data_IF_403665521110
#
_entry.id   IF_403665521110
#
_cell.length_a   1.000
_cell.length_b   1.000
_cell.length_c   1.000
_cell.angle_alpha   90.00
_cell.angle_beta   90.00
_cell.angle_gamma   90.00
#
_symmetry.space_group_name_H-M   'P 1'
#
loop_
_entity.id
_entity.type
_entity.pdbx_description
1 polymer ?
#
# COMPACT_ATOMS: atom_id res chain seq x y z
N UNK A 1 23.04 10.49 3.91
CA UNK A 1 23.21 10.69 2.50
C UNK A 1 21.86 9.74 1.95
N UNK A 2 21.02 10.08 1.09
CA UNK A 2 20.02 10.09 0.36
C UNK A 2 20.74 8.24 -0.27
N UNK A 3 20.18 6.82 0.20
CA UNK A 3 20.20 5.67 0.04
C UNK A 3 19.13 5.13 -0.86
N UNK A 4 19.87 4.64 -2.25
CA UNK A 4 19.19 3.73 -3.22
C UNK A 4 18.29 3.01 -2.89
N UNK A 5 16.93 3.23 -3.11
CA UNK A 5 15.60 2.09 -2.37
C UNK A 5 16.18 0.67 -2.32
N UNK A 6 16.81 -0.06 -3.30
CA UNK A 6 17.47 -1.45 -3.24
C UNK A 6 17.79 -1.35 -1.49
N UNK A 7 18.33 -0.37 -0.91
CA UNK A 7 18.81 -0.53 0.01
C UNK A 7 17.96 -0.04 1.20
N UNK A 8 16.68 0.09 0.90
CA UNK A 8 16.22 0.80 1.96
C UNK A 8 14.87 -0.05 1.98
N UNK A 9 13.96 -1.02 0.86
CA UNK A 9 13.56 -1.91 0.82
C UNK A 9 14.14 -2.97 1.84
N UNK A 10 13.84 -3.61 2.77
CA UNK A 10 14.49 -4.65 3.31
C UNK A 10 13.45 -6.01 3.36
N UNK A 11 13.08 -6.71 2.85
CA UNK A 11 12.07 -7.87 2.88
C UNK A 11 12.30 -9.01 4.40
N UNK A 12 14.22 -9.02 4.67
CA UNK A 12 14.58 -9.49 5.96
C UNK A 12 13.69 -8.17 7.61
N UNK A 13 13.36 -7.01 7.23
CA UNK A 13 12.95 -5.76 7.98
C UNK A 13 11.49 -5.85 8.08
N UNK A 14 10.70 -5.70 6.72
CA UNK A 14 9.42 -6.28 7.01
C UNK A 14 8.85 -6.03 5.55
N UNK A 15 8.28 -6.88 5.39
CA UNK A 15 7.47 -7.26 4.15
C UNK A 15 6.59 -6.05 3.54
N UNK A 16 6.06 -5.18 4.64
CA UNK A 16 4.67 -3.75 4.64
C UNK A 16 5.40 -2.38 4.62
N UNK A 17 4.80 -1.66 3.42
CA UNK A 17 5.35 -0.39 2.75
C UNK A 17 4.11 0.70 2.43
N UNK A 18 4.36 1.55 3.08
CA UNK A 18 3.67 2.60 2.53
C UNK A 18 4.18 3.50 1.35
N UNK A 19 3.95 3.61 0.30
CA UNK A 19 3.96 4.44 -0.85
C UNK A 19 3.22 5.40 -1.34
N UNK A 20 3.65 6.78 -1.83
CA UNK A 20 3.09 7.76 -2.10
C UNK A 20 3.66 8.64 -3.38
N UNK A 21 2.94 8.41 -4.04
CA UNK A 21 2.84 9.37 -5.62
C UNK A 21 2.05 10.45 -5.55
N UNK A 22 2.88 11.72 -6.09
CA UNK A 22 2.33 12.85 -6.47
C UNK A 22 2.31 13.55 -7.85
N UNK A 23 1.52 14.41 -8.08
CA UNK A 23 1.45 14.90 -9.92
C UNK A 23 2.14 16.04 -9.88
N UNK A 24 2.98 16.28 -10.51
CA UNK A 24 3.44 17.97 -10.62
C UNK A 24 2.32 18.84 -10.05
N UNK A 25 2.60 20.20 -9.86
CA UNK A 25 2.01 21.42 -9.65
C UNK A 25 1.29 21.52 -11.01
N UNK A 26 -0.18 21.61 -10.62
CA UNK A 26 -1.30 21.95 -11.53
C UNK A 26 -1.71 21.10 -12.80
N UNK A 27 -0.67 20.05 -12.72
CA UNK A 27 -1.60 18.87 -13.18
C UNK A 27 -2.37 17.86 -11.59
N UNK A 28 -3.80 18.06 -12.18
CA UNK A 28 -4.70 16.94 -11.64
C UNK A 28 -4.55 15.74 -11.74
N UNK A 29 -3.87 15.56 -11.47
CA UNK A 29 -4.69 13.79 -10.82
C UNK A 29 -5.78 13.42 -10.90
N UNK A 30 -6.80 14.18 -10.43
CA UNK A 30 -8.14 14.19 -10.43
C UNK A 30 -8.61 15.17 -9.97
N UNK A 31 -10.09 15.51 -9.96
CA UNK A 31 -10.80 16.57 -9.48
C UNK A 31 -10.76 17.78 -10.85
N UNK A 32 -11.29 18.79 -10.58
CA UNK A 32 -11.83 20.05 -11.50
C UNK A 32 -10.49 20.92 -11.48
N UNK A 33 -10.28 20.97 -12.66
CA UNK A 33 -9.43 22.20 -12.59
C UNK A 33 -10.26 23.68 -12.91
N UNK A 34 -9.70 24.58 -11.99
CA UNK A 34 -10.17 25.95 -11.90
C UNK A 34 -9.93 26.88 -12.57
N UNK A 35 -8.62 26.66 -13.72
CA UNK A 35 -8.53 27.03 -14.82
C UNK A 35 -9.72 26.96 -16.25
N UNK A 36 -9.55 25.20 -16.34
CA UNK A 36 -10.58 24.92 -17.59
C UNK A 36 -12.05 24.59 -17.04
N UNK A 37 -12.36 24.53 -16.03
CA UNK A 37 -13.16 23.90 -15.54
C UNK A 37 -13.73 22.85 -16.02
N UNK A 38 -12.95 21.98 -16.43
CA UNK A 38 -12.92 20.32 -17.17
C UNK A 38 -12.18 19.62 -15.54
N UNK A 39 -13.13 18.46 -15.56
CA UNK A 39 -13.53 17.35 -14.62
C UNK A 39 -12.55 16.49 -14.83
N UNK A 40 -11.83 15.92 -14.29
CA UNK A 40 -10.57 14.74 -14.37
C UNK A 40 -11.13 13.65 -13.06
N UNK A 41 -11.87 14.26 -12.46
CA UNK A 41 -12.33 12.82 -11.51
C UNK A 41 -12.46 11.34 -11.67
N UNK A 42 -12.96 11.12 -12.90
CA UNK A 42 -12.67 9.76 -13.47
C UNK A 42 -11.94 9.24 -13.81
N UNK A 43 -10.67 9.72 -13.44
CA UNK A 43 -8.87 9.20 -13.18
C UNK A 43 -8.71 8.70 -12.03
N UNK A 44 -9.72 8.96 -10.80
CA UNK A 44 -9.63 7.95 -9.42
C UNK A 44 -9.70 6.76 -9.91
N UNK A 45 -10.96 6.06 -10.61
CA UNK A 45 -11.30 4.99 -11.31
C UNK A 45 -9.83 4.55 -11.77
N UNK A 46 -9.37 4.78 -12.79
CA UNK A 46 -8.37 4.55 -13.26
C UNK A 46 -7.38 3.96 -12.41
N UNK A 47 -6.94 5.03 -11.36
CA UNK A 47 -5.89 4.68 -10.76
C UNK A 47 -6.17 3.19 -9.77
N UNK A 48 -7.63 3.22 -9.13
CA UNK A 48 -8.11 2.36 -7.97
C UNK A 48 -8.10 0.80 -8.86
N UNK A 49 -8.57 0.65 -10.26
CA UNK A 49 -8.56 -0.26 -11.29
C UNK A 49 -7.27 -0.83 -11.61
N UNK A 50 -6.09 -0.29 -12.07
CA UNK A 50 -4.71 -0.24 -11.90
C UNK A 50 -4.24 -0.67 -11.11
N UNK A 51 -4.29 -0.12 -9.42
CA UNK A 51 -4.03 -1.12 -8.36
C UNK A 51 -4.43 -2.36 -7.79
N UNK A 52 -5.86 -2.45 -8.40
CA UNK A 52 -6.26 -4.13 -7.89
C UNK A 52 -5.96 -4.94 -9.43
N UNK A 53 -5.97 -4.27 -10.83
CA UNK A 53 -5.29 -5.14 -11.47
C UNK A 53 -4.01 -6.08 -11.21
N UNK A 54 -3.24 -4.76 -10.59
CA UNK A 54 -1.30 -4.58 -10.59
C UNK A 54 -1.42 -5.86 -9.32
N UNK A 55 -2.10 -5.62 -8.25
CA UNK A 55 -2.44 -6.64 -6.85
C UNK A 55 -2.50 -8.31 -7.72
N UNK A 56 -3.33 -8.27 -8.62
CA UNK A 56 -3.92 -9.65 -9.39
C UNK A 56 -2.49 -10.75 -9.89
N UNK A 57 -1.65 -9.46 -10.42
CA UNK A 57 -0.47 -10.31 -11.21
C UNK A 57 1.02 -10.37 -10.37
N UNK A 58 1.03 -9.09 -9.92
CA UNK A 58 2.14 -8.89 -8.75
C UNK A 58 2.48 -9.76 -7.60
N UNK A 59 3.20 -10.23 -7.22
CA UNK A 59 3.50 -10.50 -5.89
C UNK A 59 3.35 -9.87 -4.62
N UNK A 60 2.12 -8.96 -4.81
CA UNK A 60 1.72 -7.91 -3.98
C UNK A 60 0.83 -7.81 -3.76
N UNK A 61 0.45 -7.71 -2.09
CA UNK A 61 -0.63 -7.52 -1.27
C UNK A 61 -0.96 -5.94 -1.57
N UNK A 62 -2.42 -5.45 -1.57
CA UNK A 62 -2.71 -4.47 -1.46
C UNK A 62 -3.43 -4.29 0.12
N UNK A 63 -2.57 -3.76 1.34
CA UNK A 63 -3.24 -4.04 2.62
C UNK A 63 -4.45 -3.00 2.40
N UNK A 64 -4.13 -1.53 1.88
CA UNK A 64 -4.82 -0.36 2.33
C UNK A 64 -4.55 0.70 1.26
N UNK A 65 -5.41 1.52 0.52
CA UNK A 65 -5.07 2.94 -0.63
C UNK A 65 -5.80 3.90 0.10
N UNK A 66 -5.94 4.93 -0.56
CA UNK A 66 -6.58 6.34 -0.89
C UNK A 66 -6.17 7.22 -2.28
N UNK A 67 -7.01 7.19 -3.08
CA UNK A 67 -6.76 8.11 -4.19
C UNK A 67 -7.63 9.88 -3.74
N UNK A 68 -6.31 10.74 -4.04
CA UNK A 68 -6.27 12.01 -3.28
C UNK A 68 -6.52 12.94 -4.74
N UNK A 69 -7.25 14.26 -5.05
CA UNK A 69 -6.72 15.07 -5.74
C UNK A 69 -5.57 15.02 -6.73
N UNK A 70 -4.73 15.11 -6.11
CA UNK A 70 -3.37 15.39 -6.68
C UNK A 70 -2.47 13.90 -6.00
N UNK A 71 -2.39 13.06 -5.24
CA UNK A 71 -1.46 12.36 -4.89
C UNK A 71 -3.01 10.64 -4.47
N UNK A 72 -1.65 9.64 -4.47
CA UNK A 72 -2.19 8.68 -3.97
C UNK A 72 -1.92 8.10 -2.61
N UNK A 73 -2.00 7.11 -1.95
CA UNK A 73 -1.43 6.74 -0.99
C UNK A 73 -1.84 5.00 -1.19
N UNK A 74 -0.63 4.38 -1.12
CA UNK A 74 -0.93 2.87 -1.13
C UNK A 74 -0.26 1.75 -0.17
N UNK A 75 -0.41 1.42 0.84
CA UNK A 75 -0.08 0.59 1.67
C UNK A 75 -0.03 -1.27 0.92
N UNK A 76 1.57 -1.69 0.42
CA UNK A 76 1.39 -2.72 0.26
C UNK A 76 2.23 -3.88 0.95
N UNK A 77 2.25 -5.18 1.02
CA UNK A 77 2.56 -6.18 1.43
C UNK A 77 3.53 -7.08 0.17
N UNK A 78 4.66 -7.38 0.43
CA UNK A 78 4.84 -8.20 -0.67
C UNK A 78 5.12 -9.75 0.17
N UNK A 79 4.70 -10.54 -0.92
CA UNK A 79 4.61 -11.95 -0.87
C UNK A 79 5.61 -13.21 -1.44
N UNK A 80 6.56 -12.84 -0.44
CA UNK A 80 7.87 -14.37 -0.89
C UNK A 80 7.24 -15.21 -0.98
N UNK A 81 6.40 -15.36 -0.33
CA UNK A 81 6.18 -17.43 -0.46
C UNK A 81 5.31 -17.28 -1.76
N UNK A 82 4.42 -16.57 -1.74
CA UNK A 82 3.37 -16.53 -3.12
C UNK A 82 4.34 -16.73 -4.54
N UNK A 83 5.58 -15.72 -4.94
CA UNK A 83 6.84 -15.77 -5.70
C UNK A 83 7.63 -16.84 -5.72
N UNK A 84 7.75 -17.71 -4.26
CA UNK A 84 8.54 -18.90 -4.42
C UNK A 84 8.21 -19.88 -4.68
N UNK A 85 6.74 -20.14 -4.54
CA UNK A 85 6.00 -20.76 -4.68
C UNK A 85 5.25 -21.28 -6.62
N UNK A 86 5.81 -20.20 -7.29
CA UNK A 86 5.58 -20.03 -8.50
C UNK A 86 6.58 -21.10 -9.60
N UNK A 87 5.68 -21.54 -10.28
CA UNK A 87 6.55 -22.40 -11.08
C UNK A 87 6.81 -21.23 -12.27
N UNK A 88 8.14 -21.29 -13.16
CA UNK A 88 8.48 -20.68 -14.17
C UNK A 88 7.56 -20.63 -15.23
N UNK A 89 6.60 -21.17 -15.78
CA UNK A 89 5.28 -21.08 -16.49
C UNK A 89 4.52 -19.85 -16.01
N UNK A 90 4.49 -19.90 -14.56
CA UNK A 90 3.33 -19.12 -13.88
C UNK A 90 4.15 -17.70 -14.09
N UNK A 91 5.11 -17.56 -13.53
CA UNK A 91 6.00 -16.06 -13.61
C UNK A 91 6.02 -16.05 -15.36
N UNK A 92 5.78 -16.75 -16.23
CA UNK A 92 5.77 -16.29 -18.15
C UNK A 92 4.63 -15.72 -17.83
N UNK A 93 3.70 -16.44 -17.18
CA UNK A 93 2.21 -15.94 -17.90
C UNK A 93 1.70 -14.83 -16.78
N UNK A 94 1.99 -14.79 -15.59
CA UNK A 94 2.07 -13.51 -15.00
C UNK A 94 2.78 -12.27 -15.62
N UNK A 95 4.31 -12.44 -15.97
CA UNK A 95 4.75 -11.57 -16.92
C UNK A 95 4.39 -10.70 -18.29
N UNK A 96 3.57 -11.64 -18.67
CA UNK A 96 3.34 -11.73 -19.88
C UNK A 96 1.48 -11.12 -19.73
N UNK A 97 0.67 -10.78 -19.04
CA UNK A 97 -0.35 -9.92 -18.57
C UNK A 97 0.39 -8.72 -18.93
N UNK A 98 1.51 -7.80 -18.34
CA UNK A 98 2.31 -6.62 -18.82
C UNK A 98 3.14 -6.48 -19.66
N UNK A 99 3.85 -7.38 -20.00
CA UNK A 99 4.87 -6.95 -20.73
C UNK A 99 4.97 -8.11 -22.30
N UNK A 100 5.52 -8.00 -23.40
CA UNK A 100 5.22 -9.16 -24.24
C UNK A 100 6.00 -10.25 -24.37
N UNK A 101 6.97 -9.91 -23.18
CA UNK A 101 7.85 -11.23 -22.93
C UNK A 101 9.28 -11.34 -23.79
N UNK A 102 10.40 -12.48 -23.90
CA UNK A 102 10.90 -12.33 -24.84
C UNK A 102 10.74 -13.88 -26.04
N UNK A 103 11.29 -14.22 -26.79
CA UNK A 103 10.88 -14.87 -28.22
C UNK A 103 11.06 -16.55 -27.54
N UNK A 104 12.35 -16.92 -26.63
CA UNK A 104 11.80 -17.87 -25.82
C UNK A 104 11.09 -18.28 -25.04
N UNK A 105 10.00 -16.64 -24.58
CA UNK A 105 9.05 -17.55 -23.14
C UNK A 105 7.88 -17.56 -24.10
N UNK A 106 7.63 -16.84 -25.11
CA UNK A 106 6.70 -16.87 -26.54
C UNK A 106 6.77 -18.02 -26.81
N UNK A 107 7.67 -18.60 -27.34
CA UNK A 107 7.84 -20.39 -27.58
C UNK A 107 7.83 -21.11 -26.16
N UNK A 108 7.89 -20.94 -25.87
CA UNK A 108 7.90 -21.64 -23.97
C UNK A 108 6.47 -21.57 -24.25
N UNK A 109 5.56 -20.70 -23.84
CA UNK A 109 3.91 -21.16 -24.25
C UNK A 109 3.31 -21.45 -24.75
N UNK A 110 3.83 -21.38 -26.23
CA UNK A 110 3.59 -22.51 -27.54
C UNK A 110 3.62 -24.16 -27.29
N UNK A 111 4.62 -24.29 -26.35
CA UNK A 111 4.81 -25.50 -26.09
C UNK A 111 5.94 -25.98 -26.98
N UNK A 112 7.15 -25.12 -27.59
CA UNK A 112 7.87 -25.63 -28.79
C UNK A 112 8.85 -26.10 -27.56
N UNK A 113 9.50 -27.04 -28.36
CA UNK A 113 10.95 -27.67 -27.25
C UNK A 113 12.20 -26.77 -28.11
N UNK A 114 12.55 -26.01 -27.00
CA UNK A 114 13.69 -25.64 -26.43
C UNK A 114 15.27 -26.27 -26.70
N UNK A 115 16.23 -25.75 -26.95
CA UNK A 115 17.45 -26.51 -26.92
C UNK A 115 18.17 -26.46 -25.47
N UNK A 116 18.86 -26.77 -25.00
CA UNK A 116 19.67 -27.02 -23.71
C UNK A 116 19.74 -25.54 -23.30
N UNK A 117 20.49 -25.09 -24.53
CA UNK A 117 20.70 -23.34 -24.11
C UNK A 117 20.13 -22.02 -24.02
N UNK A 118 19.26 -22.56 -25.22
CA UNK A 118 17.82 -21.18 -24.89
C UNK A 118 17.12 -22.06 -23.48
N UNK A 119 16.84 -23.38 -23.28
CA UNK A 119 16.02 -23.11 -21.84
C UNK A 119 17.03 -22.88 -20.62
N UNK A 120 18.47 -22.91 -20.58
CA UNK A 120 18.94 -22.07 -19.57
C UNK A 120 19.07 -20.51 -19.73
N UNK A 121 19.27 -20.12 -20.95
CA UNK A 121 18.55 -18.73 -20.87
C UNK A 121 17.00 -18.00 -20.83
N UNK A 122 15.91 -19.05 -20.92
CA UNK A 122 15.03 -18.61 -20.33
C UNK A 122 14.84 -18.76 -18.58
N UNK A 123 15.37 -19.34 -18.19
CA UNK A 123 15.02 -19.96 -16.71
C UNK A 123 16.35 -18.26 -15.99
N UNK A 124 17.16 -18.48 -16.90
CA UNK A 124 17.63 -16.58 -16.20
C UNK A 124 16.87 -16.08 -16.20
N UNK A 125 16.13 -15.37 -17.27
CA UNK A 125 15.18 -14.50 -17.35
C UNK A 125 13.69 -15.03 -16.44
N UNK A 126 13.55 -16.04 -16.13
CA UNK A 126 12.21 -15.99 -15.63
C UNK A 126 12.63 -16.05 -14.39
N UNK A 127 13.86 -16.05 -13.81
CA UNK A 127 14.30 -15.73 -12.23
C UNK A 127 14.02 -14.12 -11.82
N UNK A 128 14.69 -13.69 -12.81
CA UNK A 128 14.52 -11.83 -13.17
C UNK A 128 13.12 -11.25 -13.16
N UNK A 129 12.57 -12.34 -13.63
CA UNK A 129 10.80 -11.49 -13.45
C UNK A 129 9.92 -12.46 -12.48
N UNK A 130 10.87 -13.09 -11.78
CA UNK A 130 10.08 -13.47 -10.40
C UNK A 130 10.45 -11.97 -9.63
N UNK A 131 12.09 -11.96 -9.96
CA UNK A 131 12.29 -11.07 -8.41
C UNK A 131 11.23 -9.69 -8.68
N UNK A 132 11.59 -9.44 -10.05
CA UNK A 132 10.64 -8.44 -10.09
C UNK A 132 9.34 -8.15 -10.09
N UNK A 133 8.55 -8.79 -10.33
CA UNK A 133 6.92 -9.25 -10.00
C UNK A 133 6.85 -9.26 -8.16
N UNK A 134 7.81 -9.18 -7.18
CA UNK A 134 7.73 -9.19 -5.62
C UNK A 134 8.59 -7.53 -5.79
N UNK A 135 8.95 -6.60 -6.48
CA UNK A 135 9.57 -5.44 -6.55
C UNK A 135 8.73 -4.29 -6.04
N UNK A 136 8.50 -3.50 -4.72
CA UNK A 136 7.46 -2.37 -4.86
C UNK A 136 8.17 -1.77 -6.08
N UNK A 137 9.00 -1.03 -6.38
CA UNK A 137 9.19 -0.15 -7.26
C UNK A 137 9.09 -0.76 -8.88
N UNK A 138 9.32 -1.47 -8.98
CA UNK A 138 8.50 -2.41 -10.24
C UNK A 138 6.89 -2.00 -10.50
N UNK A 139 6.27 -2.83 -9.52
CA UNK A 139 4.82 -2.55 -9.11
C UNK A 139 4.59 -0.68 -9.24
N UNK A 140 5.20 -0.02 -8.68
CA UNK A 140 4.96 1.53 -8.40
C UNK A 140 5.66 2.07 -9.62
N UNK A 141 6.47 1.50 -10.79
CA UNK A 141 6.51 1.58 -12.06
C UNK A 141 5.80 1.56 -12.98
N UNK A 142 4.93 0.58 -13.00
CA UNK A 142 4.29 -0.01 -13.78
C UNK A 142 3.19 0.62 -13.87
N UNK A 143 2.06 0.86 -12.34
CA UNK A 143 1.79 2.22 -11.89
C UNK A 143 1.52 3.25 -12.39
N UNK A 144 2.13 3.68 -12.12
CA UNK A 144 2.85 5.46 -12.34
C UNK A 144 3.17 5.93 -13.83
N UNK A 145 3.84 4.69 -14.50
CA UNK A 145 3.50 4.69 -15.88
C UNK A 145 2.47 5.08 -16.86
N UNK A 146 1.72 4.06 -16.54
CA UNK A 146 0.72 3.79 -17.02
C UNK A 146 -0.59 4.56 -17.18
N UNK A 147 -0.42 4.84 -15.96
CA UNK A 147 -1.41 6.24 -15.83
C UNK A 147 -0.82 8.02 -16.07
N UNK A 148 0.75 7.86 -16.01
CA UNK A 148 1.26 8.99 -16.76
C UNK A 148 1.03 8.66 -18.53
N UNK A 149 1.06 7.84 -18.71
CA UNK A 149 0.69 7.50 -20.17
C UNK A 149 -0.63 8.17 -20.90
N UNK A 150 -1.52 7.40 -20.08
CA UNK A 150 -2.84 7.73 -20.19
C UNK A 150 -3.46 9.12 -19.99
N UNK A 151 -3.09 10.29 -18.76
CA UNK A 151 -3.27 11.37 -18.71
C UNK A 151 -2.78 12.33 -20.17
N UNK A 152 -1.18 11.77 -19.92
CA UNK A 152 -0.71 13.34 -21.16
C UNK A 152 -1.04 12.35 -22.49
N UNK A 153 -1.84 11.85 -22.76
CA UNK A 153 -2.78 11.17 -24.07
C UNK A 153 -3.71 11.99 -23.94
N UNK A 154 -4.61 11.62 -22.71
CA UNK A 154 -5.98 12.41 -22.42
C UNK A 154 -5.53 13.86 -23.00
N UNK A 155 -4.44 14.45 -22.40
CA UNK A 155 -4.26 15.92 -21.95
C UNK A 155 -3.38 16.39 -23.59
N UNK A 156 -3.42 15.97 -24.17
CA UNK A 156 -2.60 15.89 -25.56
C UNK A 156 -1.55 16.44 -25.26
N UNK A 157 -0.71 16.67 -24.60
CA UNK A 157 0.31 17.28 -24.30
C UNK A 157 1.88 16.04 -23.71
N UNK A 158 3.09 16.47 -23.74
CA UNK A 158 4.27 15.93 -23.24
C UNK A 158 4.76 15.97 -22.28
N UNK A 159 5.39 15.54 -21.39
CA UNK A 159 6.38 15.62 -20.18
C UNK A 159 6.30 15.30 -19.18
N UNK A 160 6.39 15.67 -18.06
CA UNK A 160 6.30 14.89 -16.71
C UNK A 160 4.98 14.81 -15.99
N UNK A 161 4.38 13.61 -15.73
CA UNK A 161 3.22 14.17 -15.06
C UNK A 161 3.50 13.95 -13.49
N UNK A 162 4.98 12.84 -12.94
CA UNK A 162 5.01 12.93 -11.30
C UNK A 162 5.64 13.76 -11.20
N UNK A 163 5.77 14.51 -9.64
CA UNK A 163 6.42 15.34 -9.28
C UNK A 163 7.87 15.03 -8.98
N UNK A 164 7.94 13.51 -8.82
CA UNK A 164 9.11 13.30 -8.24
C UNK A 164 8.88 11.42 -8.38
N UNK A 165 10.12 10.45 -7.90
CA UNK A 165 10.08 9.13 -7.03
C UNK A 165 9.45 9.21 -6.30
N UNK A 166 8.26 8.11 -6.60
CA UNK A 166 7.39 7.77 -5.57
C UNK A 166 8.01 7.70 -3.77
N UNK A 167 7.55 8.48 -2.66
CA UNK A 167 7.75 8.74 -1.36
C UNK A 167 7.68 6.92 -0.95
N UNK A 168 8.43 6.31 -0.23
CA UNK A 168 8.18 4.83 0.42
C UNK A 168 8.94 5.00 1.94
N UNK A 169 7.99 4.09 3.13
CA UNK A 169 8.39 4.27 4.07
C UNK A 169 7.77 2.66 4.64
N UNK A 170 8.98 2.08 5.36
CA UNK A 170 8.91 0.79 5.99
C UNK A 170 8.19 0.79 7.14
N UNK A 171 7.01 -0.35 6.81
CA UNK A 171 6.11 -0.19 8.11
C UNK A 171 6.98 -1.57 9.17
N UNK A 172 7.58 -1.33 10.61
CA UNK A 172 8.39 -2.42 10.77
C UNK A 172 7.51 -3.18 11.88
N UNK A 173 6.58 -3.69 12.32
CA UNK A 173 5.55 -3.49 13.33
C UNK A 173 3.79 -3.24 12.60
N UNK A 174 3.04 -4.16 13.63
CA UNK A 174 1.76 -4.01 13.26
C UNK A 174 1.08 -2.83 14.28
N UNK A 175 1.48 -2.20 15.09
CA UNK A 175 1.62 -1.17 15.61
C UNK A 175 1.33 0.16 14.47
N UNK A 176 2.58 -0.01 13.69
CA UNK A 176 3.10 0.86 12.44
C UNK A 176 1.90 0.78 11.41
N UNK A 177 1.35 -0.43 11.28
CA UNK A 177 0.78 -1.21 10.04
C UNK A 177 -0.33 -0.49 10.28
N UNK A 178 -1.15 -0.45 11.19
CA UNK A 178 -2.57 -0.15 11.56
C UNK A 178 -2.83 1.28 11.64
N UNK A 179 -1.86 1.98 12.24
CA UNK A 179 -1.74 3.28 12.08
C UNK A 179 -1.50 3.56 10.94
N UNK A 180 -0.85 3.29 10.16
CA UNK A 180 -0.74 3.76 8.53
C UNK A 180 -2.27 3.69 8.12
N UNK A 181 -2.53 2.37 8.47
CA UNK A 181 -3.73 2.05 7.56
C UNK A 181 -5.16 3.31 7.56
N UNK A 182 -4.94 3.42 8.81
CA UNK A 182 -6.27 4.04 9.37
C UNK A 182 -5.82 5.61 9.14
N UNK A 183 -4.76 6.26 8.96
CA UNK A 183 -3.98 7.11 8.15
C UNK A 183 -4.22 7.78 7.01
N UNK A 184 -4.36 6.79 6.21
CA UNK A 184 -4.62 6.41 4.80
C UNK A 184 -6.29 6.76 4.21
N UNK A 185 -6.52 5.19 5.32
CA UNK A 185 -8.14 5.25 5.03
C UNK A 185 -9.24 6.94 5.31
N UNK A 186 -8.74 7.23 6.19
CA UNK A 186 -8.93 8.63 7.03
C UNK A 186 -8.44 10.05 6.31
N UNK A 187 -7.86 9.80 4.90
CA UNK A 187 -7.40 10.58 4.48
C UNK A 187 -7.99 11.60 3.79
N UNK A 188 -9.31 11.23 3.17
CA UNK A 188 -10.29 11.95 2.03
C UNK A 188 -11.19 12.49 3.32
N UNK A 189 -11.48 12.45 4.11
CA UNK A 189 -12.31 12.37 5.72
C UNK A 189 -11.86 14.14 5.97
N UNK A 190 -10.32 14.15 6.30
CA UNK A 190 -9.66 14.99 6.44
C UNK A 190 -9.15 16.55 5.40
N UNK A 191 -9.21 16.07 4.60
CA UNK A 191 -9.01 16.85 3.46
C UNK A 191 -10.67 17.56 2.91
N UNK A 192 -11.58 17.12 3.84
CA UNK A 192 -12.97 17.39 3.20
C UNK A 192 -13.35 16.70 1.70
N UNK A 193 -12.93 15.53 1.60
CA UNK A 193 -13.57 15.20 0.14
C UNK A 193 -14.19 14.12 0.67
N UNK A 194 -14.85 13.94 1.67
CA UNK A 194 -16.15 12.91 2.30
C UNK A 194 -16.31 13.42 3.47
N UNK A 195 -17.37 12.89 3.88
CA UNK A 195 -18.18 13.19 4.98
C UNK A 195 -17.61 12.08 6.40
N UNK A 196 -17.47 10.86 6.03
CA UNK A 196 -17.55 9.29 6.64
C UNK A 196 -16.77 8.53 5.64
N UNK A 197 -16.22 7.67 6.62
CA UNK A 197 -15.47 6.55 5.46
C UNK A 197 -16.31 5.96 4.75
N UNK A 198 -17.74 5.61 5.00
CA UNK A 198 -18.43 5.14 4.07
C UNK A 198 -18.57 5.69 2.75
N UNK A 199 -18.50 7.08 2.41
CA UNK A 199 -19.09 8.02 1.59
C UNK A 199 -17.57 8.32 0.84
N UNK A 200 -16.67 7.87 1.75
CA UNK A 200 -14.99 7.84 0.81
C UNK A 200 -14.62 7.26 -0.52
N UNK A 201 -15.73 7.61 -1.58
CA UNK A 201 -14.94 7.35 -2.79
C UNK A 201 -13.25 6.79 -3.13
N UNK A 202 -13.48 5.75 -3.77
CA UNK A 202 -11.55 5.52 -3.91
C UNK A 202 -10.84 5.06 -3.12
N UNK A 203 -11.42 4.41 -1.86
CA UNK A 203 -10.80 4.13 -0.87
C UNK A 203 -10.66 2.71 -0.34
N UNK A 204 -9.97 2.25 0.38
CA UNK A 204 -9.97 0.78 1.24
C UNK A 204 -10.98 0.20 1.76
N UNK A 205 -11.24 1.23 3.11
CA UNK A 205 -12.38 1.27 4.15
C UNK A 205 -13.69 1.32 3.23
N UNK A 206 -13.75 2.01 2.45
CA UNK A 206 -15.22 1.94 1.74
C UNK A 206 -15.57 0.74 0.88
N UNK A 207 -14.08 -0.15 0.63
CA UNK A 207 -14.48 -1.15 -0.27
C UNK A 207 -14.66 -2.40 0.50
N UNK A 208 -14.42 -2.24 1.79
CA UNK A 208 -14.11 -2.79 2.97
C UNK A 208 -15.59 -2.79 4.01
N UNK A 209 -15.87 -2.07 3.99
CA UNK A 209 -17.60 -1.53 4.40
C UNK A 209 -18.80 -2.24 3.72
N UNK A 210 -18.54 -1.52 2.26
CA UNK A 210 -19.15 -1.91 1.29
C UNK A 210 -19.38 -3.70 1.57
N UNK A 211 -18.36 -4.14 1.27
CA UNK A 211 -18.60 -5.87 1.32
C UNK A 211 -18.99 -6.44 2.62
N UNK A 212 -18.39 -5.41 3.95
CA UNK A 212 -18.74 -6.08 5.46
C UNK A 212 -20.91 -6.03 5.44
N UNK A 213 -21.00 -5.24 4.69
CA UNK A 213 -22.65 -4.94 4.91
C UNK A 213 -23.37 -6.18 4.14
N UNK A 214 -23.06 -6.70 3.44
CA UNK A 214 -23.11 -7.94 2.46
C UNK A 214 -23.42 -9.13 3.23
N UNK A 215 -22.31 -9.37 4.77
CA UNK A 215 -22.60 -11.03 5.23
C UNK A 215 -23.07 -10.36 6.93
N UNK A 216 -23.74 -10.87 7.46
CA UNK A 216 -23.99 -11.24 8.91
C UNK A 216 -23.32 -11.75 9.82
N UNK A 217 -22.51 -12.41 9.21
CA UNK A 217 -21.27 -13.18 9.97
C UNK A 217 -20.32 -12.33 10.51
N UNK A 218 -19.86 -11.74 11.39
CA UNK A 218 -18.67 -10.81 11.90
C UNK A 218 -17.21 -11.70 11.83
N UNK A 219 -16.58 -10.60 11.17
CA UNK A 219 -15.18 -11.36 10.74
C UNK A 219 -14.87 -12.50 9.82
N UNK A 220 -15.99 -13.14 9.38
CA UNK A 220 -15.97 -14.47 8.01
C UNK A 220 -15.27 -14.08 7.28
N UNK A 221 -14.41 -15.14 6.43
CA UNK A 221 -14.02 -14.41 5.40
C UNK A 221 -14.46 -14.04 4.20
N UNK A 222 -15.99 -14.62 3.63
CA UNK A 222 -16.95 -14.13 2.87
C UNK A 222 -17.29 -12.56 2.91
N UNK A 223 -17.27 -12.34 4.36
CA UNK A 223 -17.56 -10.60 4.63
C UNK A 223 -16.16 -9.76 3.93
N UNK A 224 -15.30 -9.97 3.79
CA UNK A 224 -13.66 -9.17 3.14
C UNK A 224 -13.99 -9.50 1.80
N UNK A 225 -13.42 -8.62 1.37
CA UNK A 225 -12.95 -8.23 -0.56
C UNK A 225 -11.88 -9.11 -0.74
N UNK A 226 -11.67 -9.68 -1.70
CA UNK A 226 -11.14 -10.23 -2.20
C UNK A 226 -9.58 -9.73 -2.75
N UNK A 227 -10.05 -9.04 -3.17
CA UNK A 227 -8.98 -7.92 -3.86
C UNK A 227 -7.82 -7.29 -3.07
N UNK A 228 -8.31 -6.99 -1.37
CA UNK A 228 -7.68 -6.69 -0.97
C UNK A 228 -7.18 -7.47 0.39
N UNK A 229 -5.81 -7.59 1.27
CA UNK A 229 -5.22 -8.18 1.64
C UNK A 229 -6.48 -8.37 2.79
N UNK A 230 -6.87 -9.80 3.74
CA UNK A 230 -7.67 -10.16 4.21
C UNK A 230 -7.12 -10.04 5.54
N UNK A 231 -7.76 -9.69 6.61
CA UNK A 231 -8.00 -9.57 8.17
C UNK A 231 -7.87 -10.94 8.74
N UNK A 232 -6.51 -11.22 9.30
CA UNK A 232 -6.62 -12.67 9.69
C UNK A 232 -7.35 -13.02 11.15
N UNK A 233 -7.18 -12.13 12.00
CA UNK A 233 -7.99 -11.63 13.36
C UNK A 233 -6.72 -11.58 14.07
N UNK A 234 -6.87 -12.34 15.41
CA UNK A 234 -5.69 -11.82 16.60
C UNK A 234 -4.60 -12.19 16.15
N UNK A 235 -2.77 -12.37 16.77
CA UNK A 235 -2.23 -13.28 16.58
C UNK A 235 -2.12 -14.57 17.40
N UNK A 236 -1.77 -14.93 16.48
CA UNK A 236 -1.72 -16.77 17.17
C UNK A 236 -0.26 -17.65 16.60
N UNK A 237 -0.28 -18.33 17.09
CA UNK A 237 0.66 -19.49 16.63
C UNK A 237 0.60 -19.56 15.45
N UNK A 238 -0.49 -20.50 14.82
CA UNK A 238 -0.93 -20.59 13.17
C UNK A 238 -1.54 -19.71 12.80
N UNK A 239 -0.95 -18.55 12.17
CA UNK A 239 -1.35 -17.29 11.89
C UNK A 239 -1.43 -17.09 9.81
N UNK A 240 -3.01 -17.51 9.37
CA UNK A 240 -3.20 -17.16 8.19
C UNK A 240 -2.44 -16.23 7.69
N UNK A 241 -2.50 -16.56 6.47
CA UNK A 241 -1.80 -14.96 5.88
C UNK A 241 -2.83 -13.76 5.66
N UNK A 242 -2.69 -12.58 6.24
CA UNK A 242 -3.36 -11.61 6.62
C UNK A 242 -3.05 -10.25 7.33
N UNK A 243 -3.81 -9.49 7.57
CA UNK A 243 -3.18 -8.40 8.23
C UNK A 243 -3.38 -9.19 9.81
N UNK A 244 -2.99 -8.83 10.68
CA UNK A 244 -2.79 -9.65 11.95
C UNK A 244 -3.78 -8.45 13.16
N UNK A 245 -5.25 -8.56 12.40
CA UNK A 245 -6.13 -7.89 12.97
C UNK A 245 -7.88 -8.19 12.62
N UNK A 246 -8.65 -7.70 13.55
CA UNK A 246 -9.74 -8.17 13.08
C UNK A 246 -10.64 -7.02 12.16
N UNK A 247 -11.22 -7.64 11.60
CA UNK A 247 -11.66 -6.63 10.42
C UNK A 247 -13.12 -5.31 11.27
N UNK A 248 -13.67 -6.05 12.01
CA UNK A 248 -14.94 -5.72 12.99
C UNK A 248 -14.03 -4.52 13.89
N UNK A 249 -12.72 -4.69 14.26
CA UNK A 249 -11.78 -3.72 15.22
C UNK A 249 -11.37 -2.46 14.46
N UNK A 250 -11.06 -2.97 13.46
CA UNK A 250 -10.80 -2.04 12.65
C UNK A 250 -11.18 -0.67 11.87
N UNK A 251 -12.68 -1.40 11.34
CA UNK A 251 -13.44 -0.79 11.08
C UNK A 251 -13.81 0.33 12.55
N UNK A 252 -14.00 -0.29 13.75
CA UNK A 252 -14.54 0.69 14.72
C UNK A 252 -13.60 1.41 14.68
N UNK A 253 -12.32 1.20 15.19
CA UNK A 253 -10.99 1.93 15.06
C UNK A 253 -10.88 3.42 14.32
N UNK A 254 -11.35 2.81 12.78
CA UNK A 254 -11.16 3.97 11.58
C UNK A 254 -12.76 5.14 12.26
N UNK A 255 -13.78 4.75 12.45
CA UNK A 255 -14.80 5.55 13.07
C UNK A 255 -14.27 5.99 14.41
N UNK A 256 -14.13 5.61 14.77
CA UNK A 256 -13.86 6.50 16.34
C UNK A 256 -12.89 7.31 15.98
N UNK A 257 -11.61 7.33 15.01
CA UNK A 257 -10.60 8.17 15.15
C UNK A 257 -11.16 9.19 14.11
N UNK A 258 -11.89 9.15 13.41
CA UNK A 258 -12.46 9.89 12.06
C UNK A 258 -13.57 10.79 12.68
N UNK A 259 -14.18 10.76 14.18
CA UNK A 259 -15.08 11.08 14.71
C UNK A 259 -14.40 12.28 15.66
N UNK A 260 -12.84 11.66 16.01
CA UNK A 260 -12.16 13.06 16.78
C UNK A 260 -11.91 14.09 15.89
N UNK A 261 -11.72 14.28 14.95
CA UNK A 261 -11.54 15.09 14.17
C UNK A 261 -11.92 15.98 13.70
N UNK A 262 -13.75 15.97 14.13
CA UNK A 262 -14.74 17.22 14.05
C UNK A 262 -13.65 18.31 15.34
N UNK A 263 -13.50 19.60 14.56
CA UNK A 263 -13.33 20.83 15.89
C UNK A 263 -14.25 21.06 16.67
N UNK A 264 -15.83 21.06 16.94
CA UNK A 264 -16.77 20.93 16.89
C UNK A 264 -16.85 20.26 18.44
N UNK A 265 -16.46 19.28 18.45
CA UNK A 265 -16.25 18.14 19.64
C UNK A 265 -15.43 17.66 20.13
N UNK A 266 -15.20 18.35 21.75
CA UNK A 266 -14.20 17.46 21.96
C UNK A 266 -14.12 16.09 22.49
N UNK A 267 -14.01 15.33 22.03
CA UNK A 267 -13.96 13.64 21.55
C UNK A 267 -12.96 13.04 21.91
N UNK A 268 -12.56 12.36 22.84
CA UNK A 268 -11.10 11.59 22.97
C UNK A 268 -11.55 10.29 22.43
N UNK A 269 -10.45 9.43 22.17
CA UNK A 269 -10.80 8.13 21.94
C UNK A 269 -10.65 7.61 23.79
N UNK A 270 -11.64 7.14 24.53
CA UNK A 270 -12.44 6.95 25.82
C UNK A 270 -11.20 5.85 25.92
N UNK A 271 -10.09 6.06 26.76
CA UNK A 271 -9.49 4.87 27.52
C UNK A 271 -10.08 3.70 27.89
N UNK A 272 -10.99 3.42 28.05
CA UNK A 272 -12.12 2.28 28.48
C UNK A 272 -12.29 1.88 26.80
N UNK A 273 -13.11 2.43 26.16
CA UNK A 273 -13.33 1.93 24.84
C UNK A 273 -12.51 1.67 24.22
N UNK A 274 -11.23 1.19 23.62
CA UNK A 274 -10.58 0.61 22.92
C UNK A 274 -9.71 -0.03 23.53
N UNK A 275 -9.78 -1.32 23.48
CA UNK A 275 -8.83 -2.73 24.16
C UNK A 275 -8.33 -3.19 22.63
N UNK A 276 -8.44 -2.34 21.35
CA UNK A 276 -7.44 -2.25 20.33
C UNK A 276 -6.16 -1.18 20.09
N UNK A 277 -6.61 -0.12 21.12
CA UNK A 277 -5.49 0.71 21.74
C UNK A 277 -4.20 0.04 22.12
N UNK A 278 -4.72 -0.35 23.25
CA UNK A 278 -4.07 -1.45 24.03
C UNK A 278 -3.55 -2.95 23.77
N UNK A 279 -3.87 -3.21 22.60
CA UNK A 279 -3.09 -4.34 22.53
C UNK A 279 -2.30 -3.69 21.35
N UNK A 280 -2.29 -2.66 20.34
CA UNK A 280 -1.15 -2.23 20.08
C UNK A 280 0.24 -1.41 20.59
N UNK A 281 -0.08 -1.24 21.98
CA UNK A 281 0.43 -0.78 22.91
C UNK A 281 0.89 0.87 22.59
N UNK A 282 -0.20 1.37 21.81
CA UNK A 282 -0.71 3.10 21.45
C UNK A 282 -1.09 3.86 22.60
N UNK A 283 -0.66 4.57 23.19
CA UNK A 283 -1.56 5.49 23.96
C UNK A 283 -2.33 6.57 23.10
N UNK A 284 -3.58 6.76 24.02
CA UNK A 284 -4.72 7.87 22.96
C UNK A 284 -4.41 8.64 22.32
N UNK A 285 -2.99 9.41 22.77
CA UNK A 285 -3.16 10.85 22.43
C UNK A 285 -1.98 10.80 21.22
N UNK A 286 -1.31 9.78 21.62
CA UNK A 286 -0.32 9.78 20.11
C UNK A 286 -0.54 9.35 19.38
N UNK A 287 -1.80 8.22 19.42
CA UNK A 287 -2.85 7.96 18.63
C UNK A 287 -2.96 9.09 17.49
N UNK A 288 -4.14 9.94 18.41
CA UNK A 288 -4.74 11.15 17.79
C UNK A 288 -3.69 11.86 16.98
N UNK A 289 -2.32 11.98 17.58
CA UNK A 289 -1.34 12.65 17.04
C UNK A 289 -0.87 11.92 15.58
N UNK A 290 -0.70 10.48 15.66
CA UNK A 290 -0.16 9.58 14.43
C UNK A 290 -1.31 9.91 13.69
N UNK A 291 -2.37 9.40 13.50
CA UNK A 291 -3.76 9.91 12.69
C UNK A 291 -3.68 11.13 11.86
N UNK A 292 -2.93 12.48 12.63
CA UNK A 292 -2.61 13.55 11.68
C UNK A 292 -1.90 13.92 11.21
N UNK A 293 -0.69 13.17 11.58
CA UNK A 293 0.57 13.50 11.45
C UNK A 293 1.76 12.48 10.81
N UNK A 294 1.37 11.69 11.04
CA UNK A 294 2.01 10.41 9.85
C UNK A 294 3.18 10.98 9.07
N UNK A 295 2.67 11.24 8.08
CA UNK A 295 3.85 11.21 6.93
C UNK A 295 4.97 12.77 7.34
N UNK A 296 4.27 13.35 8.20
CA UNK A 296 5.36 14.97 8.16
C UNK A 296 6.30 14.18 9.03
N UNK A 297 6.18 13.13 9.92
CA UNK A 297 7.30 12.89 10.86
C UNK A 297 8.22 11.68 10.45
N UNK A 298 7.32 11.00 10.11
CA UNK A 298 8.36 9.46 9.44
C UNK A 298 8.51 9.63 8.16
N UNK A 299 9.94 9.42 7.99
CA UNK A 299 10.42 9.70 6.65
C UNK A 299 10.73 8.09 5.73
N UNK A 300 11.14 7.49 6.66
CA UNK A 300 11.81 5.79 5.84
C UNK A 300 11.01 4.60 6.90
N UNK A 301 11.13 4.66 7.86
CA UNK A 301 10.91 3.73 9.13
C UNK A 301 10.06 4.22 9.97
N UNK A 302 8.93 3.27 10.13
CA UNK A 302 8.03 3.25 11.34
C UNK A 302 7.39 1.91 11.91
N UNK A 303 7.88 2.63 13.44
CA UNK A 303 7.82 1.82 14.37
C UNK A 303 8.43 1.26 15.72
N UNK A 304 7.96 0.14 17.00
CA UNK A 304 8.97 0.04 17.84
C UNK A 304 10.60 0.67 17.55
N UNK A 305 11.00 1.41 18.57
CA UNK A 305 12.15 2.02 18.76
C UNK A 305 13.15 0.53 18.87
N UNK A 306 12.90 -0.52 19.33
CA UNK A 306 13.81 -1.30 19.48
C UNK A 306 13.87 -2.28 18.06
N UNK A 307 12.62 -2.23 17.16
CA UNK A 307 12.59 -2.84 15.87
C UNK A 307 13.36 -1.77 15.01
N UNK A 308 13.45 -0.88 14.99
CA UNK A 308 13.98 0.07 14.26
C UNK A 308 15.34 0.08 14.85
N UNK A 309 16.03 -0.12 15.51
CA UNK A 309 17.43 -0.16 15.97
C UNK A 309 17.95 -1.50 15.34
N UNK A 310 16.97 -2.32 15.46
CA UNK A 310 17.69 -3.86 15.10
C UNK A 310 17.80 -3.45 12.81
N UNK A 311 16.89 -2.78 12.51
CA UNK A 311 16.27 -3.16 10.80
C UNK A 311 18.06 -1.85 10.27
N UNK A 312 18.22 -0.96 11.30
CA UNK A 312 19.13 0.18 10.91
C UNK A 312 20.53 -0.29 11.12
N UNK A 313 20.59 -1.26 12.55
CA UNK A 313 21.78 -2.25 12.12
C UNK A 313 22.51 -3.29 11.17
N UNK A 314 21.08 -3.91 10.52
CA UNK A 314 21.21 -4.60 9.37
C UNK A 314 21.66 -4.28 8.20
N UNK A 315 20.81 -2.76 7.86
CA UNK A 315 20.97 -2.34 7.05
C UNK A 315 22.06 -1.55 7.04
N UNK A 316 23.12 -1.61 7.66
CA UNK A 316 24.31 -1.14 8.00
C UNK A 316 24.59 0.87 7.64
N UNK A 317 23.48 1.10 8.57
CA UNK A 317 23.46 2.51 8.92
C UNK A 317 23.94 2.74 10.58
N UNK A 318 24.57 4.29 10.60
CA UNK A 318 25.26 4.47 11.35
C UNK A 318 24.61 5.20 12.40
N UNK A 319 23.59 5.90 12.09
CA UNK A 319 22.69 6.41 12.83
C UNK A 319 21.76 5.96 12.60
N UNK A 320 20.44 6.41 13.44
CA UNK A 320 18.85 5.63 13.69
C UNK A 320 18.22 6.81 13.22
N UNK A 321 17.47 6.77 11.93
CA UNK A 321 16.87 7.89 11.43
C UNK A 321 15.18 7.86 12.28
N UNK A 322 14.61 9.19 12.33
CA UNK A 322 13.56 9.08 13.29
C UNK A 322 13.48 8.28 14.08
N UNK A 323 14.55 8.04 15.18
CA UNK A 323 14.63 7.27 16.29
C UNK A 323 13.87 7.85 17.04
N UNK A 324 14.10 9.55 17.86
CA UNK A 324 12.99 10.11 18.06
C UNK A 324 11.75 10.22 18.55
N UNK A 325 11.16 10.36 17.27
CA UNK A 325 9.68 9.99 16.87
C UNK A 325 9.37 8.44 17.25
N UNK A 326 9.95 7.28 16.71
CA UNK A 326 9.37 6.36 16.99
C UNK A 326 9.52 5.73 18.63
N UNK A 327 10.53 6.42 19.32
CA UNK A 327 10.56 6.44 20.35
C UNK A 327 9.42 7.02 21.61
N UNK A 328 8.92 8.32 20.65
CA UNK A 328 7.74 9.24 21.37
C UNK A 328 6.15 8.31 21.12
N UNK A 329 5.98 8.26 19.58
CA UNK A 329 4.87 6.93 19.11
C UNK A 329 4.84 6.02 19.10
N UNK A 330 5.57 5.32 19.12
CA UNK A 330 5.52 3.89 19.08
C UNK A 330 6.44 3.50 20.40
N UNK A 331 6.08 3.45 21.56
CA UNK A 331 6.48 2.89 22.77
C UNK A 331 7.33 1.54 23.13
#
# INVERSE_FOLDING_TARGET
MPKPRKSQVSLASTPYYHCVSRCVRRAFLCGKDAATSRSFEHRRQWIEERLHELAGIFAIDLCGYSVMSNHYHVILHIDQTLASEWTAKEVIEQWHQLFSGNLLSQRYQLGEKLSAAESTTLSECVEKWRARLMDISWFMRVLNEGIARQANAEDECTGRFWEGRFKSQALLDEAALIACMAYVDLNPVRAKMANKPETSAHTSIKKRIDKAQTTHNPNHPQQQIKTLMPFAGNPRETMPKGIPFKLTDYIELVDLSGRIIREDKKGFIDPALSPILQRLNIEAKHWVYLINNFESKFKSFVGTAYKLKQVCRSLGYQRVPGIRECETYFP
#
